data_IF_933457068971
#
_entry.id   IF_933457068971
#
_cell.length_a   1.000
_cell.length_b   1.000
_cell.length_c   1.000
_cell.angle_alpha   90.00
_cell.angle_beta   90.00
_cell.angle_gamma   90.00
#
_symmetry.space_group_name_H-M   'P 1'
#
loop_
_entity.id
_entity.type
_entity.pdbx_description
1 polymer ?
#
# COMPACT_ATOMS: atom_id res chain seq x y z
N UNK A 1 13.84 -6.17 -5.62
CA UNK A 1 12.64 -5.29 -5.70
C UNK A 1 13.63 -4.08 -6.96
N UNK A 2 12.46 -4.31 -8.01
CA UNK A 2 13.60 -2.90 -8.89
C UNK A 2 11.83 -2.07 -8.79
N UNK A 3 12.68 -0.70 -8.93
CA UNK A 3 11.26 0.75 -8.95
C UNK A 3 11.38 0.98 -10.26
N UNK A 4 10.63 0.36 -11.03
CA UNK A 4 10.03 0.91 -12.25
C UNK A 4 9.89 2.50 -12.65
N UNK A 5 10.61 2.68 -13.70
CA UNK A 5 10.61 4.26 -13.45
C UNK A 5 8.37 5.05 -13.61
N UNK A 6 7.59 4.25 -13.95
CA UNK A 6 6.48 4.38 -13.39
C UNK A 6 6.00 3.64 -13.16
N UNK A 7 5.34 2.82 -11.89
CA UNK A 7 4.81 1.99 -12.07
C UNK A 7 2.89 2.89 -12.22
N UNK A 8 2.89 1.41 -13.11
CA UNK A 8 1.29 1.87 -13.58
C UNK A 8 0.22 1.12 -12.06
N UNK A 9 -0.34 2.40 -11.57
CA UNK A 9 -1.49 1.78 -10.41
C UNK A 9 -2.86 1.95 -10.85
N UNK A 10 -3.71 0.96 -11.03
CA UNK A 10 -5.47 1.07 -11.05
C UNK A 10 -5.72 2.53 -10.62
N UNK A 11 -6.77 3.60 -10.93
CA UNK A 11 -6.36 5.02 -10.76
C UNK A 11 -7.42 4.60 -9.50
N UNK A 12 -8.40 4.16 -9.22
CA UNK A 12 -9.00 3.38 -8.67
C UNK A 12 -8.61 3.33 -6.96
N UNK A 13 -8.26 2.56 -7.04
CA UNK A 13 -6.81 2.09 -5.58
C UNK A 13 -6.93 3.20 -4.74
N UNK A 14 -6.87 3.04 -3.58
CA UNK A 14 -6.28 3.82 -2.56
C UNK A 14 -5.05 3.75 -2.75
N UNK A 15 -4.46 5.16 -1.93
CA UNK A 15 -2.86 5.08 -1.39
C UNK A 15 -2.38 3.45 -0.46
N UNK A 16 -3.15 3.67 0.24
CA UNK A 16 -2.76 2.02 0.96
C UNK A 16 -3.10 1.13 -0.01
N UNK A 17 -4.06 0.98 -0.47
CA UNK A 17 -3.90 -0.43 -1.74
C UNK A 17 -2.63 -0.42 -3.05
N UNK A 18 -2.93 0.67 -2.97
CA UNK A 18 -1.28 0.72 -4.05
C UNK A 18 -0.11 0.25 -3.67
N UNK A 19 0.09 0.24 -2.41
CA UNK A 19 1.12 0.11 -1.80
C UNK A 19 1.86 -1.59 -1.85
N UNK A 20 0.24 -2.28 -2.14
CA UNK A 20 0.12 -3.20 -1.68
C UNK A 20 -0.22 -4.20 -3.07
N UNK A 21 -0.22 -3.33 -4.10
CA UNK A 21 -0.80 -4.06 -5.49
C UNK A 21 -0.26 -5.28 -6.37
N UNK A 22 1.02 -5.46 -5.73
CA UNK A 22 2.05 -6.46 -6.23
C UNK A 22 2.06 -7.88 -5.10
N UNK A 23 0.95 -8.04 -4.49
CA UNK A 23 1.10 -8.55 -3.36
C UNK A 23 1.35 -9.82 -3.11
N UNK A 24 1.09 -10.73 -1.59
CA UNK A 24 0.77 -11.77 -1.23
C UNK A 24 -0.57 -11.73 -0.56
N UNK A 25 -1.06 -12.78 0.45
CA UNK A 25 -2.20 -13.04 0.85
C UNK A 25 -2.36 -12.70 1.65
N UNK A 26 -1.66 -11.80 2.64
CA UNK A 26 -1.90 -10.79 3.76
C UNK A 26 -2.57 -9.38 2.96
N UNK A 27 -2.11 -9.14 1.86
CA UNK A 27 -2.86 -7.79 1.21
C UNK A 27 -4.32 -7.75 0.89
N UNK A 28 -4.52 -9.02 0.38
CA UNK A 28 -5.85 -9.47 0.11
C UNK A 28 -7.07 -9.47 0.63
N UNK A 29 -6.31 -9.74 2.38
CA UNK A 29 -7.54 -9.91 3.74
C UNK A 29 -7.59 -8.52 4.04
N UNK A 30 -6.29 -7.28 4.12
CA UNK A 30 -6.45 -5.87 4.61
C UNK A 30 -7.44 -5.15 3.81
N UNK A 31 -7.48 -5.73 2.26
CA UNK A 31 -8.59 -5.41 1.44
C UNK A 31 -9.77 -5.63 1.39
N UNK A 32 -10.36 -6.56 2.16
CA UNK A 32 -11.43 -7.43 2.16
C UNK A 32 -11.66 -7.00 3.74
N UNK A 33 -11.63 -6.62 4.76
CA UNK A 33 -11.68 -5.58 5.85
C UNK A 33 -11.93 -4.23 5.36
N UNK A 34 -11.15 -3.77 4.86
CA UNK A 34 -11.35 -2.48 4.17
C UNK A 34 -13.10 -2.33 3.40
N UNK A 35 -13.33 -2.95 2.56
CA UNK A 35 -14.50 -3.35 1.88
C UNK A 35 -15.63 -3.34 3.00
N UNK A 36 -15.14 -4.94 3.75
CA UNK A 36 -16.24 -5.23 4.96
C UNK A 36 -16.84 -3.98 5.93
N UNK A 37 -16.20 -2.77 6.27
CA UNK A 37 -16.16 -2.17 7.39
C UNK A 37 -16.90 -1.12 6.35
N UNK A 38 -16.86 -0.79 5.25
CA UNK A 38 -18.05 -0.12 4.15
C UNK A 38 -19.07 -0.69 3.87
N UNK A 39 -19.47 -1.84 4.28
CA UNK A 39 -20.57 -2.69 3.76
C UNK A 39 -21.76 -2.76 5.13
N UNK A 40 -22.64 -1.88 5.01
CA UNK A 40 -23.52 -2.04 6.12
C UNK A 40 -24.03 -3.50 6.89
N UNK A 41 -23.60 -3.72 7.92
CA UNK A 41 -24.16 -4.92 8.86
C UNK A 41 -22.63 -5.58 8.94
N UNK A 42 -21.42 -5.03 8.27
CA UNK A 42 -19.99 -6.12 8.01
C UNK A 42 -20.04 -7.66 7.93
N UNK A 43 -20.58 -8.17 6.99
CA UNK A 43 -20.87 -9.47 6.86
C UNK A 43 -19.53 -10.59 6.66
N UNK A 44 -19.39 -11.13 7.65
CA UNK A 44 -18.14 -12.24 7.64
C UNK A 44 -17.29 -11.45 8.85
N UNK A 45 -17.12 -10.31 9.13
CA UNK A 45 -16.50 -9.81 9.92
C UNK A 45 -15.32 -10.53 11.00
N UNK A 46 -16.14 -10.99 11.51
CA UNK A 46 -15.47 -12.19 12.70
C UNK A 46 -14.46 -13.23 11.93
N UNK A 47 -14.70 -13.40 11.19
CA UNK A 47 -13.95 -14.79 10.25
C UNK A 47 -12.52 -14.09 9.64
N UNK A 48 -12.64 -12.31 9.23
CA UNK A 48 -11.80 -11.93 8.82
C UNK A 48 -11.31 -11.60 9.79
N UNK A 49 -11.34 -10.90 10.83
CA UNK A 49 -10.45 -10.23 12.19
C UNK A 49 -9.76 -11.68 12.41
N UNK A 50 -10.02 -12.62 12.45
CA UNK A 50 -9.18 -13.77 13.08
C UNK A 50 -8.21 -14.12 11.37
N UNK A 51 -8.63 -14.23 10.41
CA UNK A 51 -7.70 -14.15 9.31
C UNK A 51 -7.03 -13.30 9.44
N UNK A 52 -6.46 -11.95 9.77
CA UNK A 52 -6.14 -10.72 9.94
C UNK A 52 -5.16 -10.85 10.76
N UNK A 53 -5.90 -11.68 12.07
CA UNK A 53 -4.65 -11.72 13.14
C UNK A 53 -3.59 -13.02 12.87
N UNK A 54 -3.95 -13.74 12.11
CA UNK A 54 -3.15 -15.29 11.69
C UNK A 54 -2.19 -14.43 10.41
N UNK A 55 -2.61 -13.61 9.94
CA UNK A 55 -1.09 -13.66 8.64
C UNK A 55 -0.78 -12.61 9.09
N UNK A 56 -0.68 -11.85 10.59
CA UNK A 56 -0.10 -10.68 10.61
C UNK A 56 -0.66 -9.47 10.29
N UNK A 57 -1.78 -9.64 9.78
CA UNK A 57 -1.62 -7.99 8.34
C UNK A 57 -1.63 -6.98 9.34
N UNK A 58 -2.31 -7.04 10.14
CA UNK A 58 -2.59 -5.61 11.16
C UNK A 58 -1.26 -4.85 11.64
N UNK A 59 0.09 -5.72 11.52
CA UNK A 59 1.58 -5.15 11.54
C UNK A 59 2.22 -4.92 9.84
N UNK A 60 1.63 -5.90 9.35
CA UNK A 60 1.60 -5.64 7.96
C UNK A 60 1.09 -3.86 7.79
N UNK A 61 -0.15 -4.14 7.54
CA UNK A 61 -0.99 -2.62 7.37
C UNK A 61 -0.47 -1.28 8.06
N UNK A 62 0.19 -1.50 9.94
CA UNK A 62 0.92 -0.83 10.41
C UNK A 62 1.75 -0.15 10.01
N UNK A 63 2.96 -0.95 9.60
CA UNK A 63 4.40 -0.40 8.89
C UNK A 63 3.67 0.31 7.69
N UNK A 64 3.09 -0.26 6.33
CA UNK A 64 2.70 0.40 5.63
C UNK A 64 1.91 1.82 5.73
N UNK A 65 1.53 2.20 6.75
CA UNK A 65 1.19 3.44 7.44
C UNK A 65 2.03 4.38 7.71
N UNK A 66 3.25 3.83 8.15
CA UNK A 66 4.10 4.22 9.20
C UNK A 66 5.78 4.76 8.02
N UNK A 67 5.64 3.87 7.01
CA UNK A 67 6.91 4.29 5.56
C UNK A 67 6.01 5.41 5.12
N UNK A 68 4.62 5.41 4.96
CA UNK A 68 3.80 6.35 4.14
C UNK A 68 3.78 8.03 4.53
N UNK A 69 3.58 7.68 6.24
CA UNK A 69 3.87 8.78 6.74
C UNK A 69 5.37 9.28 6.75
N UNK A 70 6.60 8.47 7.18
CA UNK A 70 7.33 8.95 6.60
C UNK A 70 8.11 10.08 5.21
N UNK A 71 7.31 9.12 4.55
CA UNK A 71 7.24 10.25 3.53
C UNK A 71 6.46 11.17 3.01
N UNK A 72 5.83 11.40 4.18
CA UNK A 72 4.92 12.73 3.89
C UNK A 72 3.66 12.53 2.82
N UNK A 73 3.31 10.77 2.96
CA UNK A 73 2.38 10.66 2.24
C UNK A 73 1.14 10.36 3.86
N UNK A 74 -0.06 11.20 4.18
CA UNK A 74 -1.03 10.92 4.90
C UNK A 74 -2.04 10.58 4.62
N UNK A 75 -2.95 11.10 3.37
CA UNK A 75 -4.28 10.69 2.33
C UNK A 75 -4.15 8.68 2.29
N UNK A 76 -3.97 8.15 3.66
CA UNK A 76 -4.70 6.88 2.85
C UNK A 76 -5.18 5.95 1.90
N UNK A 77 -6.13 6.70 2.46
CA UNK A 77 -7.84 6.78 1.38
C UNK A 77 -7.98 7.26 -0.16
N UNK A 78 -7.01 7.98 -0.20
CA UNK A 78 -6.80 9.02 -1.58
C UNK A 78 -6.67 7.96 -2.78
N UNK A 79 -7.71 8.35 -3.89
CA UNK A 79 -7.72 7.40 -4.92
C UNK A 79 -6.15 8.08 -5.64
N UNK A 80 -5.41 7.22 -5.97
CA UNK A 80 -3.89 7.08 -7.06
C UNK A 80 -4.17 7.85 -7.64
N UNK A 81 -5.53 7.90 -8.72
CA UNK A 81 -5.98 8.64 -9.80
C UNK A 81 -5.49 10.57 -9.59
N UNK A 82 -6.16 10.92 -8.26
CA UNK A 82 -6.08 12.14 -7.85
C UNK A 82 -4.58 12.22 -7.28
N UNK A 83 -3.57 11.59 -7.37
CA UNK A 83 -2.07 12.03 -6.76
C UNK A 83 -1.52 12.84 -7.85
N UNK A 84 -0.69 13.91 -7.55
CA UNK A 84 0.36 14.54 -8.02
C UNK A 84 1.40 13.49 -8.74
N UNK A 85 2.39 13.71 -9.27
CA UNK A 85 3.43 12.63 -9.96
C UNK A 85 4.32 12.49 -8.67
N UNK A 86 4.61 13.71 -8.32
CA UNK A 86 5.59 13.74 -7.02
C UNK A 86 5.05 12.94 -5.56
N UNK A 87 3.65 12.71 -5.38
CA UNK A 87 3.01 11.91 -4.27
C UNK A 87 2.71 10.69 -5.00
N UNK A 88 2.75 9.89 -6.54
CA UNK A 88 2.66 8.85 -6.75
C UNK A 88 4.21 8.01 -6.91
N UNK A 89 5.12 9.16 -6.85
CA UNK A 89 7.24 8.75 -6.50
C UNK A 89 7.09 7.96 -5.59
N UNK A 90 6.87 9.13 -4.25
CA UNK A 90 6.25 8.71 -2.56
C UNK A 90 5.82 7.64 -2.28
N UNK A 91 4.86 7.08 -3.15
CA UNK A 91 3.94 5.72 -3.13
C UNK A 91 4.51 4.70 -3.97
N UNK A 92 5.19 4.65 -4.72
CA UNK A 92 6.15 3.97 -5.63
C UNK A 92 7.35 3.40 -4.48
N UNK A 93 8.05 4.37 -3.41
CA UNK A 93 8.61 4.11 -3.00
C UNK A 93 8.57 3.44 -1.81
N UNK A 94 7.07 3.91 -1.13
CA UNK A 94 6.69 3.43 0.02
C UNK A 94 6.12 1.38 -0.13
N UNK A 95 5.86 1.63 -1.68
CA UNK A 95 5.17 0.09 -1.87
C UNK A 95 6.69 -0.84 -1.73
N UNK A 96 8.05 -0.37 -2.25
CA UNK A 96 9.20 -1.15 -2.36
C UNK A 96 9.79 -1.06 -1.44
N UNK A 97 9.56 -0.17 -0.16
CA UNK A 97 10.30 -0.19 1.18
C UNK A 97 9.57 -1.44 2.33
N UNK A 98 7.55 -1.32 2.06
CA UNK A 98 7.58 -1.96 2.52
C UNK A 98 7.42 -3.76 2.35
N UNK A 99 7.69 -3.77 0.98
CA UNK A 99 8.09 -5.41 0.49
C UNK A 99 9.12 -5.52 1.17
N UNK A 100 10.34 -5.27 1.62
CA UNK A 100 11.79 -5.54 1.96
C UNK A 100 12.70 -6.62 1.08
N UNK A 101 12.70 -5.10 -0.05
CA UNK A 101 13.52 -6.51 -0.65
C UNK A 101 14.93 -6.70 -0.18
N UNK A 102 15.47 -8.07 -0.96
CA UNK A 102 16.94 -8.62 -0.02
C UNK A 102 17.98 -7.81 -1.24
N UNK A 103 17.65 -7.18 -1.58
CA UNK A 103 18.56 -6.55 -2.55
C UNK A 103 17.29 -5.23 -3.16
N UNK A 104 17.41 -3.92 -2.77
CA UNK A 104 17.27 -2.35 -3.30
C UNK A 104 17.97 -2.04 -4.89
N UNK A 105 18.16 -2.24 -5.40
CA UNK A 105 18.78 -1.21 -6.97
C UNK A 105 18.05 -0.27 -7.22
N UNK A 106 18.38 1.21 -6.60
CA UNK A 106 18.07 2.17 -6.71
C UNK A 106 19.07 2.77 -7.50
N UNK A 107 18.96 2.89 -9.15
CA UNK A 107 19.51 3.36 -9.85
C UNK A 107 19.83 5.34 -9.95
N UNK A 108 20.73 5.56 -9.25
CA UNK A 108 21.23 6.84 -9.07
C UNK A 108 21.81 7.64 -9.97
N UNK A 109 21.88 8.96 -9.66
CA UNK A 109 20.53 10.15 -8.99
C UNK A 109 20.82 11.13 -9.97
N UNK A 110 19.76 12.35 -9.78
CA UNK A 110 19.85 13.19 -10.36
C UNK A 110 18.95 14.02 -11.37
N UNK A 111 17.29 13.71 -11.65
CA UNK A 111 16.95 14.41 -12.65
C UNK A 111 15.60 15.47 -11.78
N UNK A 112 15.80 16.46 -11.76
CA UNK A 112 15.05 17.70 -11.65
C UNK A 112 13.86 17.70 -10.36
N UNK A 113 13.89 18.18 -9.16
CA UNK A 113 13.46 18.96 -8.59
C UNK A 113 13.04 20.29 -9.12
#
# INVERSE_FOLDING_TARGET
GYLEQSPTYPEELTVLEACFYHGNETVNLIREYEHCLETPGNPGLDDLLLRMDHANAWDYERKAKQILSQLNVRHFSQPVGQLSGGQLKRVALANVLINEPDFLMLDEPTNHL
#
